data_IF_682430876403
#
_entry.id   IF_682430876403
#
_cell.length_a   1.000
_cell.length_b   1.000
_cell.length_c   1.000
_cell.angle_alpha   90.00
_cell.angle_beta   90.00
_cell.angle_gamma   90.00
#
_symmetry.space_group_name_H-M   'P 1'
#
loop_
_entity.id
_entity.type
_entity.pdbx_description
1 polymer ?
#
# COMPACT_ATOMS: atom_id res chain seq x y z
N UNK A 1 -18.63 9.42 51.65
CA UNK A 1 -18.86 9.61 50.14
C UNK A 1 -17.90 9.03 49.17
N UNK A 2 -18.09 8.17 48.56
CA UNK A 2 -16.60 7.76 48.16
C UNK A 2 -16.74 7.45 46.57
N UNK A 3 -16.40 7.70 45.76
CA UNK A 3 -16.38 7.58 44.66
C UNK A 3 -15.82 6.09 43.92
N UNK A 4 -16.13 5.43 43.15
CA UNK A 4 -14.94 4.13 42.69
C UNK A 4 -14.16 4.47 42.12
N UNK A 5 -12.79 3.90 42.11
CA UNK A 5 -11.86 3.68 41.02
C UNK A 5 -11.90 3.13 39.68
N UNK A 6 -11.75 3.61 38.64
CA UNK A 6 -11.96 2.89 36.83
C UNK A 6 -10.38 2.53 37.01
N UNK A 7 -10.51 0.99 37.03
CA UNK A 7 -8.99 0.40 36.78
C UNK A 7 -9.40 0.13 35.05
N UNK A 8 -8.41 1.00 34.83
CA UNK A 8 -8.18 1.20 32.94
C UNK A 8 -6.65 -0.12 32.91
N UNK A 9 -7.27 -1.18 32.78
CA UNK A 9 -5.98 -1.96 32.24
C UNK A 9 -6.42 -1.92 30.57
N UNK A 10 -5.26 -1.01 30.58
CA UNK A 10 -5.07 -0.82 28.74
C UNK A 10 -3.64 -2.00 28.54
N UNK A 11 -4.28 -3.28 27.99
CA UNK A 11 -3.22 -3.88 27.57
C UNK A 11 -2.97 -3.24 26.31
N UNK A 12 -1.07 -3.31 26.62
CA UNK A 12 -0.38 -2.79 25.96
C UNK A 12 -0.61 -4.15 24.52
N UNK A 13 -0.57 -3.09 23.26
CA UNK A 13 -0.33 -3.96 21.96
C UNK A 13 1.13 -3.49 21.55
N UNK A 14 2.07 -4.27 22.04
CA UNK A 14 3.19 -3.62 21.66
C UNK A 14 3.35 -4.27 20.16
N UNK A 15 3.46 -3.12 19.83
CA UNK A 15 4.35 -2.69 18.51
C UNK A 15 5.80 -3.46 18.36
N UNK A 16 5.94 -4.53 17.69
CA UNK A 16 6.89 -4.99 16.87
C UNK A 16 8.00 -4.36 16.97
N UNK A 17 8.89 -3.04 17.35
CA UNK A 17 9.61 -2.29 17.19
C UNK A 17 10.79 -3.02 16.54
N UNK A 18 11.31 -2.89 15.34
CA UNK A 18 12.56 -3.50 15.13
C UNK A 18 13.77 -3.24 16.01
N UNK A 19 14.99 -4.10 16.60
CA UNK A 19 15.53 -3.57 17.02
C UNK A 19 16.52 -1.85 17.09
N UNK A 20 16.03 -1.10 15.71
CA UNK A 20 16.27 0.33 15.04
C UNK A 20 15.17 1.01 15.23
N UNK A 21 13.61 0.64 14.83
CA UNK A 21 12.47 1.72 15.47
C UNK A 21 12.02 2.09 13.91
N UNK A 22 12.04 1.46 13.39
CA UNK A 22 11.76 1.99 11.88
C UNK A 22 11.14 0.91 11.80
N UNK A 23 9.53 1.53 10.99
CA UNK A 23 8.42 0.90 10.61
C UNK A 23 8.66 0.63 9.21
N UNK A 24 8.46 -0.90 8.61
CA UNK A 24 8.77 -0.95 7.06
C UNK A 24 8.46 -1.44 6.02
N UNK A 25 8.28 -0.56 4.64
CA UNK A 25 7.80 -0.58 3.85
C UNK A 25 7.37 -2.04 3.14
N UNK A 26 6.13 -1.85 2.49
CA UNK A 26 5.51 -3.23 1.33
C UNK A 26 6.79 -3.71 0.97
N UNK A 27 7.63 -3.02 0.15
CA UNK A 27 8.75 -3.40 -0.37
C UNK A 27 10.22 -4.48 0.51
N UNK A 28 9.94 -3.71 1.84
CA UNK A 28 10.96 -4.30 2.57
C UNK A 28 10.53 -5.52 3.35
N UNK A 29 9.25 -5.85 3.66
CA UNK A 29 8.37 -6.63 3.92
C UNK A 29 8.99 -7.66 3.03
N UNK A 30 8.86 -7.85 1.63
CA UNK A 30 9.27 -8.26 0.21
C UNK A 30 10.63 -8.64 0.12
N UNK A 31 11.77 -7.76 0.88
CA UNK A 31 13.30 -8.22 0.47
C UNK A 31 13.99 -8.86 1.24
N UNK A 32 13.14 -9.18 2.47
CA UNK A 32 13.68 -10.30 3.33
C UNK A 32 12.97 -11.37 3.16
N UNK A 33 12.50 -12.03 2.26
CA UNK A 33 11.94 -13.07 1.80
C UNK A 33 12.94 -13.85 1.10
N UNK A 34 14.22 -12.76 1.10
CA UNK A 34 15.43 -14.16 0.45
C UNK A 34 16.35 -14.73 1.11
N UNK A 35 16.02 -14.19 2.75
CA UNK A 35 16.94 -14.50 3.59
C UNK A 35 16.29 -15.57 4.94
N UNK A 36 14.92 -15.46 4.97
CA UNK A 36 14.85 -16.20 6.11
C UNK A 36 13.43 -16.61 5.88
N UNK A 37 12.83 -17.92 6.24
CA UNK A 37 11.57 -18.69 6.40
C UNK A 37 10.69 -18.00 7.30
N UNK A 38 9.57 -17.15 6.37
CA UNK A 38 8.58 -16.13 7.21
C UNK A 38 7.90 -17.13 7.11
N UNK A 39 6.50 -17.45 7.81
CA UNK A 39 5.13 -17.99 7.44
C UNK A 39 4.35 -17.39 6.64
N UNK A 40 3.27 -17.74 5.61
CA UNK A 40 2.74 -16.88 5.27
C UNK A 40 1.40 -17.26 5.86
N UNK A 41 0.76 -15.73 5.71
CA UNK A 41 -0.62 -15.72 6.61
C UNK A 41 -1.48 -17.00 5.77
N UNK A 42 -2.46 -17.37 6.87
CA UNK A 42 -3.40 -18.22 6.37
C UNK A 42 -4.55 -17.48 5.91
N UNK A 43 -5.25 -18.18 4.96
CA UNK A 43 -6.06 -17.60 4.38
C UNK A 43 -7.32 -16.89 4.82
N UNK A 44 -7.59 -17.33 6.04
CA UNK A 44 -8.51 -17.00 7.16
C UNK A 44 -8.03 -15.25 7.69
N UNK A 45 -6.66 -15.38 7.55
CA UNK A 45 -5.96 -14.43 8.22
C UNK A 45 -5.90 -12.95 7.03
N UNK A 46 -5.81 -13.67 5.80
CA UNK A 46 -6.12 -12.34 4.51
C UNK A 46 -7.81 -12.29 4.41
N UNK A 47 -8.83 -13.17 4.67
CA UNK A 47 -9.93 -12.57 4.55
C UNK A 47 -10.39 -11.74 5.35
N UNK A 48 -9.65 -11.82 6.78
CA UNK A 48 -10.06 -10.95 7.80
C UNK A 48 -9.66 -9.37 7.87
N UNK A 49 -8.24 -9.68 7.37
CA UNK A 49 -7.52 -7.96 7.06
C UNK A 49 -7.94 -7.36 5.51
N UNK A 50 -9.05 -8.54 4.44
CA UNK A 50 -9.17 -7.52 3.39
C UNK A 50 -10.92 -7.28 3.83
N UNK A 51 -11.69 -7.89 4.88
CA UNK A 51 -12.73 -7.12 5.27
C UNK A 51 -12.57 -6.07 6.24
N UNK A 52 -11.51 -5.91 7.28
CA UNK A 52 -11.00 -4.83 7.99
C UNK A 52 -10.34 -3.72 7.59
N UNK A 53 -9.73 -4.03 6.29
CA UNK A 53 -9.11 -2.94 5.59
C UNK A 53 -9.66 -1.89 4.54
N UNK A 54 -9.46 -0.39 4.32
CA UNK A 54 -10.15 0.24 2.85
C UNK A 54 -9.61 -0.13 2.22
N UNK A 55 -10.68 0.46 0.95
CA UNK A 55 -10.33 0.42 -0.45
C UNK A 55 -8.59 1.10 -1.11
N UNK A 56 -8.49 2.03 -0.36
CA UNK A 56 -6.98 2.62 -0.59
C UNK A 56 -5.64 1.83 0.05
N UNK A 57 -5.89 1.74 0.75
CA UNK A 57 -4.75 0.64 1.69
C UNK A 57 -5.00 -0.87 0.54
N UNK A 58 -5.97 -1.44 0.48
CA UNK A 58 -6.08 -2.95 -0.44
C UNK A 58 -5.91 -2.77 -2.20
N UNK A 59 -6.01 -1.38 -2.35
CA UNK A 59 -5.42 -1.46 -3.56
C UNK A 59 -3.77 -1.17 -3.95
N UNK A 60 -3.28 -0.38 -2.66
CA UNK A 60 -1.54 -0.58 -2.56
C UNK A 60 -1.09 -1.73 -2.54
N UNK A 61 -1.87 -2.45 -1.70
CA UNK A 61 -1.56 -4.12 -1.31
C UNK A 61 -1.47 -5.24 -2.49
N UNK A 62 -2.53 -5.13 -2.83
CA UNK A 62 -2.78 -5.80 -4.25
C UNK A 62 -1.93 -5.62 -5.47
N UNK A 63 -1.50 -3.93 -5.60
CA UNK A 63 0.03 -3.41 -6.37
C UNK A 63 1.30 -4.15 -5.60
N UNK A 64 1.36 -4.57 -4.76
CA UNK A 64 2.67 -4.89 -3.45
C UNK A 64 3.28 -3.32 -3.76
N UNK A 65 3.08 -2.27 -4.25
CA UNK A 65 3.86 -1.26 -3.83
C UNK A 65 2.84 0.48 -3.35
N UNK A 66 3.38 1.02 -3.11
CA UNK A 66 2.93 2.56 -3.00
C UNK A 66 3.43 3.49 -3.89
N UNK A 67 2.09 4.37 -4.48
CA UNK A 67 2.68 5.38 -5.43
C UNK A 67 2.54 6.96 -5.32
N UNK A 68 4.47 7.25 -4.98
CA UNK A 68 4.26 8.14 -5.06
C UNK A 68 4.16 9.31 -6.09
N UNK A 69 4.20 10.62 -6.32
CA UNK A 69 4.07 11.57 -7.62
C UNK A 69 5.73 11.65 -7.47
N UNK A 70 5.87 11.86 -9.28
CA UNK A 70 7.34 12.16 -9.69
C UNK A 70 7.51 13.36 -9.26
N UNK A 71 8.79 14.02 -9.28
CA UNK A 71 9.43 15.52 -9.30
C UNK A 71 8.55 16.09 -10.59
N UNK A 72 8.72 15.59 -11.29
CA UNK A 72 7.80 16.45 -12.63
C UNK A 72 6.16 16.51 -12.61
N UNK A 73 5.58 15.81 -11.60
CA UNK A 73 4.57 15.83 -10.82
C UNK A 73 4.37 16.85 -9.86
N UNK A 74 4.80 16.53 -8.72
CA UNK A 74 4.62 17.43 -7.46
C UNK A 74 5.83 18.84 -7.30
N UNK A 75 6.85 19.06 -8.03
CA UNK A 75 7.86 19.59 -8.15
C UNK A 75 8.94 19.19 -7.46
N UNK A 76 9.67 19.79 -6.48
CA UNK A 76 10.37 19.85 -5.53
C UNK A 76 9.95 20.69 -4.62
N UNK A 77 10.07 20.39 -3.71
CA UNK A 77 9.78 21.73 -2.29
C UNK A 77 9.80 20.97 -0.84
N UNK A 78 11.10 21.67 -0.27
CA UNK A 78 11.65 21.80 0.88
C UNK A 78 10.76 21.29 2.06
N UNK A 79 9.90 20.53 3.00
CA UNK A 79 9.32 21.06 4.16
C UNK A 79 9.79 20.94 5.18
N UNK A 80 11.04 20.54 5.56
CA UNK A 80 12.12 20.54 6.62
C UNK A 80 13.60 20.39 6.29
N UNK A 81 14.30 20.50 7.86
CA UNK A 81 15.74 20.44 7.92
C UNK A 81 15.54 19.73 8.77
N UNK A 82 16.71 18.82 8.75
CA UNK A 82 16.62 17.29 9.64
C UNK A 82 18.26 18.32 10.77
N UNK A 83 18.71 17.61 11.96
CA UNK A 83 19.64 17.92 12.85
C UNK A 83 20.54 17.92 12.28
N UNK A 84 21.07 17.22 11.37
CA UNK A 84 22.62 17.41 10.08
C UNK A 84 22.53 18.27 9.09
N UNK A 85 21.32 18.82 8.68
CA UNK A 85 21.43 20.31 7.80
C UNK A 85 21.00 19.04 6.29
N UNK A 86 20.47 17.96 6.52
CA UNK A 86 19.58 18.30 5.20
C UNK A 86 18.20 18.22 5.32
N UNK A 87 17.80 18.31 3.76
CA UNK A 87 16.71 19.02 3.32
C UNK A 87 16.17 17.73 3.30
N UNK A 88 14.58 18.33 4.20
CA UNK A 88 13.60 17.09 3.91
C UNK A 88 12.50 16.83 3.06
N UNK A 89 12.18 16.09 2.23
CA UNK A 89 11.18 16.14 0.86
C UNK A 89 10.19 15.60 1.61
N UNK A 90 8.87 15.41 1.71
CA UNK A 90 7.67 14.32 2.15
C UNK A 90 7.01 14.15 1.14
N UNK A 91 6.44 13.28 0.96
CA UNK A 91 5.49 12.89 -0.57
C UNK A 91 4.48 11.99 0.59
N UNK A 92 3.44 12.19 0.05
CA UNK A 92 2.53 11.09 0.59
C UNK A 92 1.94 10.09 -0.44
N UNK A 93 1.93 8.85 -0.56
CA UNK A 93 0.75 8.18 -1.49
C UNK A 93 -0.27 8.63 -2.16
N UNK A 94 -0.76 8.26 -3.49
CA UNK A 94 -1.42 9.09 -3.78
C UNK A 94 -2.74 8.41 -3.91
N UNK A 95 -2.52 6.87 -3.33
CA UNK A 95 -3.65 5.78 -2.98
C UNK A 95 -4.02 6.02 -1.49
N UNK A 96 -3.20 5.32 -0.62
CA UNK A 96 -3.97 5.67 0.49
C UNK A 96 -3.75 6.38 1.15
N UNK A 97 -2.78 7.58 1.20
CA UNK A 97 -2.26 8.47 1.90
C UNK A 97 -1.66 8.72 3.17
N UNK A 98 -1.80 7.23 3.49
CA UNK A 98 -1.58 6.99 4.95
C UNK A 98 0.63 7.26 4.86
N UNK A 99 0.84 6.10 3.64
CA UNK A 99 2.15 6.23 3.50
C UNK A 99 3.17 7.37 2.99
N UNK A 100 4.33 7.31 3.56
CA UNK A 100 4.71 8.64 3.57
C UNK A 100 6.50 8.60 3.21
N UNK A 101 6.37 8.74 1.93
CA UNK A 101 7.74 8.81 1.41
C UNK A 101 8.66 9.83 2.04
N UNK A 102 9.85 9.96 2.86
CA UNK A 102 10.84 10.72 3.30
C UNK A 102 11.94 10.91 2.63
N UNK A 103 12.38 11.77 1.85
CA UNK A 103 13.18 12.20 0.58
C UNK A 103 14.05 12.77 2.01
N UNK A 104 15.45 12.81 2.10
CA UNK A 104 16.88 13.42 2.57
C UNK A 104 17.29 13.93 1.11
N UNK A 105 17.79 15.16 0.97
CA UNK A 105 18.13 15.78 0.20
C UNK A 105 19.81 16.84 0.63
N UNK A 106 21.06 16.70 -0.08
CA UNK A 106 21.90 17.84 0.50
C UNK A 106 21.91 18.40 -1.32
N UNK A 107 22.04 19.87 -0.57
CA UNK A 107 22.75 21.01 -1.96
C UNK A 107 24.29 20.75 -1.52
N UNK A 108 25.07 20.22 -3.20
CA UNK A 108 26.49 20.72 -2.91
C UNK A 108 26.81 21.66 -3.97
N UNK A 109 27.59 22.95 -3.75
CA UNK A 109 28.18 23.87 -4.47
C UNK A 109 29.21 23.28 -5.25
N UNK A 110 29.38 23.09 -6.57
CA UNK A 110 29.92 22.64 -8.05
C UNK A 110 30.07 24.10 -8.83
N UNK A 111 31.05 24.73 -8.73
CA UNK A 111 31.45 25.64 -9.21
C UNK A 111 30.42 27.19 -9.00
N UNK A 112 29.98 27.53 -10.17
CA UNK A 112 29.16 28.37 -9.73
C UNK A 112 27.32 27.65 -9.66
N UNK A 113 27.20 26.66 -9.73
CA UNK A 113 26.04 26.05 -9.31
C UNK A 113 25.87 24.98 -7.99
N UNK A 114 24.45 25.54 -7.84
CA UNK A 114 24.22 24.61 -6.51
C UNK A 114 23.51 22.99 -7.40
N UNK A 115 23.92 22.04 -6.91
CA UNK A 115 23.57 20.62 -7.08
C UNK A 115 22.42 19.98 -5.99
N UNK A 116 21.21 19.45 -6.22
CA UNK A 116 20.77 18.77 -5.16
C UNK A 116 21.06 17.52 -5.31
N UNK A 117 21.31 16.25 -4.95
CA UNK A 117 21.24 14.71 -4.41
C UNK A 117 20.52 14.48 -3.53
N UNK A 118 19.72 13.39 -4.07
CA UNK A 118 19.32 13.02 -2.96
C UNK A 118 20.03 11.35 -2.31
N UNK A 119 19.67 11.92 -0.81
CA UNK A 119 21.05 11.27 -0.07
C UNK A 119 20.59 9.52 0.62
N UNK A 120 19.56 9.74 0.78
CA UNK A 120 18.40 8.76 1.24
C UNK A 120 16.55 8.40 0.99
N UNK A 121 16.04 7.59 1.38
CA UNK A 121 14.72 7.49 1.59
C UNK A 121 14.16 6.52 2.53
N UNK A 122 13.31 7.03 3.68
CA UNK A 122 12.82 6.17 4.36
C UNK A 122 11.37 6.20 4.22
N UNK A 123 10.46 5.46 4.45
CA UNK A 123 9.00 4.99 4.43
C UNK A 123 8.13 5.47 6.31
N UNK A 124 7.43 6.23 6.35
CA UNK A 124 6.45 6.48 7.66
C UNK A 124 5.45 6.09 6.92
N UNK A 125 4.38 5.40 7.62
CA UNK A 125 3.35 5.13 7.47
C UNK A 125 2.56 5.65 8.83
N UNK A 126 1.80 6.93 8.85
CA UNK A 126 0.63 7.54 9.31
C UNK A 126 -0.72 7.26 9.79
N UNK A 127 -1.15 7.50 10.50
CA UNK A 127 -2.57 6.76 11.17
C UNK A 127 -3.40 7.79 10.11
N UNK A 128 -4.61 7.27 9.36
CA UNK A 128 -5.26 8.01 8.65
C UNK A 128 -6.38 9.34 9.52
N UNK A 129 -6.78 10.51 9.12
CA UNK A 129 -8.00 11.21 9.72
C UNK A 129 -9.05 10.07 10.29
N UNK A 130 -9.60 9.15 9.87
CA UNK A 130 -10.32 8.34 10.35
C UNK A 130 -9.94 6.77 11.32
N UNK A 131 -9.02 7.44 11.31
CA UNK A 131 -7.89 6.06 13.22
C UNK A 131 -7.60 4.90 12.49
N UNK A 132 -7.63 4.42 10.67
CA UNK A 132 -6.79 3.83 9.82
C UNK A 132 -5.48 3.36 10.14
N UNK A 133 -5.10 2.25 10.13
CA UNK A 133 -3.49 1.89 10.31
C UNK A 133 -3.39 1.27 8.93
N UNK A 134 -1.81 1.14 8.61
CA UNK A 134 -1.56 0.89 7.05
C UNK A 134 -0.90 -0.94 7.47
N UNK A 135 -0.48 -1.37 9.06
CA UNK A 135 -0.42 -2.49 9.39
C UNK A 135 -1.03 -3.41 9.62
N UNK A 136 -0.42 -4.84 9.12
CA UNK A 136 -1.30 -5.67 9.51
C UNK A 136 -1.86 -6.28 10.74
N UNK A 137 -2.66 -6.97 11.10
CA UNK A 137 -2.94 -7.24 12.51
C UNK A 137 -1.11 -7.42 13.17
N UNK A 138 -1.08 -7.56 14.43
CA UNK A 138 0.07 -8.40 15.07
C UNK A 138 -0.50 -9.64 15.19
N UNK A 139 0.54 -10.73 13.98
CA UNK A 139 1.00 -12.22 14.83
C UNK A 139 1.03 -13.28 13.88
N UNK A 140 0.07 -12.58 12.35
CA UNK A 140 -0.02 -13.78 11.24
C UNK A 140 0.10 -13.60 10.30
N UNK A 141 1.90 -14.24 10.17
CA UNK A 141 2.18 -14.48 8.87
C UNK A 141 2.52 -13.13 7.94
N UNK A 142 3.29 -12.91 6.62
CA UNK A 142 3.20 -12.36 5.48
C UNK A 142 2.20 -12.74 4.80
N UNK A 143 1.11 -11.00 4.29
CA UNK A 143 0.06 -11.46 3.71
C UNK A 143 0.72 -10.83 2.21
N UNK A 144 0.38 -11.33 0.96
CA UNK A 144 1.21 -11.47 -0.14
C UNK A 144 0.68 -10.43 -1.19
N UNK A 145 0.69 -9.81 -2.17
CA UNK A 145 -0.07 -9.10 -2.78
C UNK A 145 -1.64 -9.94 -3.85
N UNK A 146 -0.69 -11.06 -4.24
CA UNK A 146 -1.61 -12.14 -4.78
C UNK A 146 -2.88 -12.56 -3.43
N UNK A 147 -1.98 -13.43 -2.61
CA UNK A 147 -3.31 -13.23 -1.47
C UNK A 147 -4.28 -12.00 -1.73
N UNK A 148 -4.18 -11.19 -1.18
CA UNK A 148 -5.01 -9.98 -1.00
C UNK A 148 -6.09 -9.84 -2.40
N UNK A 149 -5.62 -10.33 -3.51
CA UNK A 149 -6.62 -10.30 -4.75
C UNK A 149 -6.98 -11.32 -5.12
N UNK A 150 -6.77 -12.66 -4.77
CA UNK A 150 -6.73 -13.77 -4.55
C UNK A 150 -8.12 -13.32 -3.65
N UNK A 151 -8.16 -12.91 -2.37
CA UNK A 151 -9.30 -13.00 -1.35
C UNK A 151 -10.54 -11.95 -1.93
N UNK A 152 -9.61 -10.86 -2.53
CA UNK A 152 -10.95 -9.76 -2.91
C UNK A 152 -11.96 -10.15 -3.69
N UNK A 153 -10.95 -10.81 -4.78
CA UNK A 153 -12.00 -11.61 -6.08
C UNK A 153 -12.68 -12.85 -5.62
N UNK A 154 -12.36 -13.33 -4.46
CA UNK A 154 -13.11 -14.32 -3.93
C UNK A 154 -14.26 -13.32 -3.21
N UNK A 155 -14.62 -12.79 -2.32
CA UNK A 155 -15.66 -11.44 -1.91
C UNK A 155 -16.50 -11.15 -2.69
N UNK A 156 -15.76 -10.54 -4.14
CA UNK A 156 -16.63 -9.99 -5.21
C UNK A 156 -17.08 -11.12 -5.62
N UNK A 157 -17.10 -12.42 -6.10
CA UNK A 157 -17.80 -13.22 -6.78
C UNK A 157 -18.47 -14.09 -5.74
N UNK A 158 -18.12 -13.51 -4.49
CA UNK A 158 -19.31 -14.44 -3.52
C UNK A 158 -20.82 -14.60 -3.94
N UNK A 159 -21.08 -15.72 -3.42
CA UNK A 159 -22.78 -15.99 -4.43
C UNK A 159 -22.87 -16.47 -5.79
N UNK A 160 -21.76 -16.33 -6.60
CA UNK A 160 -22.06 -16.61 -8.21
C UNK A 160 -21.36 -17.68 -8.02
N UNK A 161 -22.24 -18.55 -8.94
CA UNK A 161 -21.75 -20.35 -9.25
C UNK A 161 -20.67 -19.82 -10.52
N UNK A 162 -19.99 -21.04 -10.53
CA UNK A 162 -18.74 -21.34 -11.43
C UNK A 162 -19.39 -20.85 -12.91
N UNK A 163 -20.59 -22.27 -12.83
CA UNK A 163 -21.55 -21.92 -14.39
C UNK A 163 -21.32 -20.78 -15.01
N UNK A 164 -22.14 -20.14 -13.71
CA UNK A 164 -22.77 -18.74 -14.44
C UNK A 164 -22.08 -17.82 -14.68
N UNK A 165 -20.57 -17.95 -14.15
CA UNK A 165 -19.39 -17.05 -14.53
C UNK A 165 -19.06 -17.33 -15.77
N UNK A 166 -18.98 -18.94 -16.26
CA UNK A 166 -18.47 -19.16 -17.52
C UNK A 166 -19.47 -18.99 -18.41
N UNK A 167 -20.24 -18.97 -18.29
CA UNK A 167 -21.80 -18.68 -19.16
C UNK A 167 -21.58 -16.82 -19.18
N UNK A 168 -21.34 -16.36 -18.56
CA UNK A 168 -20.82 -15.11 -18.51
C UNK A 168 -19.62 -14.64 -19.53
N UNK A 169 -18.67 -15.65 -18.88
CA UNK A 169 -17.81 -14.75 -19.57
C UNK A 169 -17.62 -15.58 -21.62
N UNK A 170 -18.32 -16.58 -21.74
CA UNK A 170 -18.83 -16.99 -22.91
C UNK A 170 -19.57 -15.62 -23.83
N UNK A 171 -20.63 -15.50 -23.26
CA UNK A 171 -21.44 -14.51 -23.63
C UNK A 171 -20.63 -13.01 -23.82
N UNK A 172 -19.74 -12.64 -22.91
CA UNK A 172 -18.98 -11.64 -23.22
C UNK A 172 -18.05 -11.21 -24.41
N UNK A 173 -17.44 -12.72 -24.89
CA UNK A 173 -16.42 -12.94 -25.51
C UNK A 173 -17.54 -13.11 -27.55
N UNK A 174 -18.84 -13.45 -27.27
CA UNK A 174 -19.36 -13.25 -28.06
C UNK A 174 -20.00 -11.84 -28.79
N UNK A 175 -20.52 -10.98 -28.07
CA UNK A 175 -20.19 -9.63 -27.93
C UNK A 175 -18.92 -8.89 -28.46
N UNK A 176 -18.13 -9.55 -27.75
CA UNK A 176 -16.85 -8.89 -28.47
C UNK A 176 -16.21 -8.91 -30.11
N UNK A 177 -16.53 -10.18 -30.11
CA UNK A 177 -16.44 -10.53 -31.72
C UNK A 177 -17.90 -9.84 -32.66
N UNK A 178 -19.03 -9.46 -32.29
CA UNK A 178 -19.90 -8.63 -33.03
C UNK A 178 -19.48 -7.68 -33.27
N UNK A 179 -18.75 -6.82 -31.84
CA UNK A 179 -17.77 -5.47 -31.85
C UNK A 179 -17.16 -5.25 -33.14
N UNK A 180 -16.44 -6.35 -32.58
CA UNK A 180 -14.92 -6.06 -34.04
C UNK A 180 -15.46 -6.36 -35.52
N UNK A 181 -16.58 -7.13 -35.52
CA UNK A 181 -17.22 -6.85 -36.34
C UNK A 181 -17.62 -6.16 -37.45
N UNK A 182 -18.77 -5.75 -36.92
CA UNK A 182 -19.24 -4.32 -36.89
C UNK A 182 -18.15 -3.08 -37.01
N UNK A 183 -17.30 -2.70 -36.69
CA UNK A 183 -16.21 -2.24 -36.28
C UNK A 183 -15.38 -2.17 -37.63
N UNK A 184 -14.81 -3.08 -38.23
CA UNK A 184 -14.08 -3.56 -39.41
C UNK A 184 -15.30 -3.79 -40.78
N UNK A 185 -16.42 -3.41 -40.46
CA UNK A 185 -16.94 -3.21 -41.88
C UNK A 185 -17.93 -1.89 -42.08
N UNK A 186 -17.42 -1.20 -41.12
CA UNK A 186 -18.23 0.29 -41.28
C UNK A 186 -16.63 1.52 -42.13
N UNK A 187 -16.01 0.85 -43.10
CA UNK A 187 -14.90 2.18 -43.48
C UNK A 187 -15.04 1.50 -44.91
N UNK A 188 -15.93 1.69 -45.37
CA UNK A 188 -16.07 2.13 -46.98
C UNK A 188 -17.31 2.99 -47.29
N UNK A 189 -17.14 4.13 -46.79
CA UNK A 189 -17.82 5.66 -48.09
C UNK A 189 -17.11 6.74 -48.41
#
# INVERSE_FOLDING_TARGET
MAFPEFNSAASGASAITDRSGAVRSIQGEQAERSTSTRVRASDDDVDAYVDGASDEVLACRERGRHLFPTIRQAGIHFTDVDDTGLLLRRLRCGCCRMAVKVEKWEGLQIGDRTRFRRVTSTLEYRTSDDGQTYLAPTGTGFITPRQIGDAIASQALSGTTLTALHRAAEAAAEAAAESDTEATTGVDD
#
